data_IF_124619832062
#
_entry.id   IF_124619832062
#
_cell.length_a   1.000
_cell.length_b   1.000
_cell.length_c   1.000
_cell.angle_alpha   90.00
_cell.angle_beta   90.00
_cell.angle_gamma   90.00
#
_symmetry.space_group_name_H-M   'P 1'
#
loop_
_entity.id
_entity.type
_entity.pdbx_description
1 polymer ?
#
# COMPACT_ATOMS: atom_id res chain seq x y z
N UNK A 1 -6.74 15.06 15.82
CA UNK A 1 -7.05 14.40 14.45
C UNK A 1 -6.29 13.50 13.70
N UNK A 2 -7.22 12.89 12.79
CA UNK A 2 -7.23 11.29 12.66
C UNK A 2 -6.02 11.44 11.08
N UNK A 3 -5.14 10.94 11.25
CA UNK A 3 -4.43 11.17 9.48
C UNK A 3 -5.40 9.66 8.77
N UNK A 4 -5.15 9.77 7.08
CA UNK A 4 -5.54 8.63 6.40
C UNK A 4 -4.58 8.31 6.73
N UNK A 5 -4.91 6.80 6.72
CA UNK A 5 -3.60 5.87 6.70
C UNK A 5 -3.66 4.96 4.95
N UNK A 6 -2.46 4.49 4.69
CA UNK A 6 -3.09 3.48 3.54
C UNK A 6 -2.26 2.51 4.13
N UNK A 7 -2.35 0.93 3.59
CA UNK A 7 -1.57 -0.16 4.43
C UNK A 7 -1.08 -0.79 2.90
N UNK A 8 0.21 -1.45 2.85
CA UNK A 8 0.82 -2.02 1.81
C UNK A 8 1.27 -3.76 2.47
N UNK A 9 0.15 -4.10 1.67
CA UNK A 9 0.55 -5.57 2.15
C UNK A 9 1.72 -6.19 1.33
N UNK A 10 2.85 -6.87 2.24
CA UNK A 10 4.20 -7.16 1.82
C UNK A 10 4.32 -8.24 2.48
N UNK A 11 5.92 -9.14 1.96
CA UNK A 11 6.59 -10.11 2.44
C UNK A 11 7.70 -9.99 2.59
N UNK A 12 8.02 -10.97 3.17
CA UNK A 12 9.89 -10.55 3.41
C UNK A 12 10.53 -11.49 1.91
N UNK A 13 11.88 -10.49 1.79
CA UNK A 13 12.22 -10.88 0.52
C UNK A 13 11.44 -10.83 -0.72
N UNK A 14 11.11 -9.39 -0.77
CA UNK A 14 9.85 -9.11 -2.08
C UNK A 14 10.57 -7.74 -2.38
N UNK A 15 11.27 -8.00 -3.43
CA UNK A 15 12.02 -7.03 -4.12
C UNK A 15 10.75 -5.85 -4.75
N UNK A 16 10.11 -6.34 -5.28
CA UNK A 16 8.98 -5.37 -5.72
C UNK A 16 7.67 -4.33 -4.35
N UNK A 17 7.54 -5.47 -3.55
CA UNK A 17 7.24 -4.63 -2.11
C UNK A 17 8.11 -3.32 -1.50
N UNK A 18 9.49 -4.06 -1.87
CA UNK A 18 10.19 -2.70 -1.45
C UNK A 18 10.36 -1.69 -2.37
N UNK A 19 10.04 -1.61 -3.50
CA UNK A 19 10.08 -0.66 -4.66
C UNK A 19 8.91 0.44 -4.71
N UNK A 20 7.42 -0.41 -4.37
CA UNK A 20 6.39 0.07 -4.31
C UNK A 20 6.37 1.01 -2.88
N UNK A 21 6.91 0.29 -1.83
CA UNK A 21 6.70 0.81 -0.70
C UNK A 21 8.04 2.24 -0.81
N UNK A 22 8.81 2.21 -1.09
CA UNK A 22 9.83 3.21 -1.53
C UNK A 22 9.21 4.50 -2.38
N UNK A 23 8.16 4.47 -3.16
CA UNK A 23 7.57 5.00 -4.23
C UNK A 23 6.61 5.64 -3.54
N UNK A 24 6.04 4.89 -2.58
CA UNK A 24 4.88 5.51 -1.80
C UNK A 24 5.42 6.65 -0.80
N UNK A 25 6.64 6.39 -0.18
CA UNK A 25 7.12 7.36 0.74
C UNK A 25 7.46 8.94 -0.02
N UNK A 26 7.60 8.56 -0.95
CA UNK A 26 7.56 10.02 -1.73
C UNK A 26 6.69 10.71 -1.97
N UNK A 27 5.14 10.10 -1.70
CA UNK A 27 4.11 11.07 -1.48
C UNK A 27 4.10 11.46 -0.11
N UNK A 28 4.63 11.22 0.48
CA UNK A 28 4.63 11.96 1.75
C UNK A 28 5.01 13.31 2.22
N UNK A 29 5.84 13.76 1.60
CA UNK A 29 6.13 15.02 1.14
C UNK A 29 5.04 15.79 0.73
N UNK A 30 4.34 15.60 -0.02
CA UNK A 30 2.83 15.92 -0.67
C UNK A 30 1.87 16.41 -0.01
N UNK A 31 1.35 15.00 0.53
CA UNK A 31 -0.01 14.50 1.46
C UNK A 31 0.83 14.05 2.48
N UNK A 32 -0.40 13.97 3.60
CA UNK A 32 -0.17 14.19 4.77
C UNK A 32 -0.77 12.55 5.13
N UNK A 33 -0.13 11.52 5.12
CA UNK A 33 -1.14 10.36 5.56
C UNK A 33 -0.14 9.73 6.19
N UNK A 34 -0.59 7.99 6.57
CA UNK A 34 0.70 7.48 7.70
C UNK A 34 0.62 5.96 6.12
N UNK A 35 1.63 5.51 6.53
CA UNK A 35 1.96 4.18 5.93
C UNK A 35 1.45 3.06 6.62
N UNK A 36 0.94 2.20 6.66
CA UNK A 36 1.30 0.51 7.66
C UNK A 36 1.41 -0.53 6.92
N UNK A 37 2.19 -1.05 7.23
CA UNK A 37 2.99 -2.60 6.29
C UNK A 37 2.62 -3.29 7.11
N UNK A 38 2.33 -4.56 6.05
CA UNK A 38 1.12 -5.54 6.86
C UNK A 38 2.06 -6.70 5.94
N UNK A 39 2.88 -7.81 6.74
CA UNK A 39 3.30 -8.87 6.28
C UNK A 39 2.46 -10.10 6.13
N UNK A 40 2.08 -10.36 4.85
CA UNK A 40 0.93 -11.15 4.85
C UNK A 40 1.53 -12.74 5.45
N UNK A 41 1.93 -13.20 5.41
CA UNK A 41 3.04 -14.20 5.86
C UNK A 41 2.73 -14.55 7.12
N UNK A 42 2.15 -13.62 8.20
CA UNK A 42 2.12 -13.34 9.39
C UNK A 42 0.32 -13.56 9.43
N UNK A 43 -0.78 -13.62 8.56
CA UNK A 43 -1.90 -13.29 8.54
C UNK A 43 -2.87 -14.21 7.72
N UNK A 44 -2.78 -15.47 7.76
CA UNK A 44 -3.38 -16.37 6.50
C UNK A 44 -4.62 -16.05 5.86
N UNK A 45 -5.55 -15.28 6.24
CA UNK A 45 -6.67 -14.90 5.80
C UNK A 45 -6.38 -13.96 4.55
N UNK A 46 -4.94 -13.03 4.70
CA UNK A 46 -4.00 -12.16 3.71
C UNK A 46 -3.95 -12.49 3.24
N UNK A 47 -3.22 -13.75 3.17
CA UNK A 47 -2.31 -14.34 2.55
C UNK A 47 -2.96 -15.18 1.31
N UNK A 48 -4.37 -16.01 1.67
CA UNK A 48 -4.72 -16.52 0.99
C UNK A 48 -5.95 -15.50 0.00
N UNK A 49 -5.99 -14.55 0.40
CA UNK A 49 -6.83 -13.41 -0.58
C UNK A 49 -6.11 -13.05 -1.35
N UNK A 50 -4.45 -12.10 -1.22
CA UNK A 50 -3.92 -11.73 -1.78
C UNK A 50 -2.08 -12.08 -1.72
N UNK A 51 -2.01 -13.16 -1.41
CA UNK A 51 -0.51 -13.58 -1.46
C UNK A 51 0.23 -13.53 -2.45
N UNK A 52 -0.41 -13.88 -3.93
CA UNK A 52 -0.19 -14.15 -5.01
C UNK A 52 0.39 -12.45 -5.51
N UNK A 53 -0.34 -11.38 -4.83
CA UNK A 53 -0.75 -10.07 -5.85
C UNK A 53 -0.11 -9.57 -4.81
N UNK A 54 1.01 -9.56 -3.94
CA UNK A 54 1.80 -8.46 -3.45
C UNK A 54 2.73 -8.04 -4.28
N UNK A 55 3.52 -6.99 -4.01
CA UNK A 55 2.89 -5.74 -2.73
C UNK A 55 1.42 -5.48 -3.53
N UNK A 56 0.31 -5.30 -2.75
CA UNK A 56 -0.97 -4.67 -2.65
C UNK A 56 -1.05 -3.60 -1.60
N UNK A 57 -1.65 -2.28 -2.13
CA UNK A 57 -1.81 -0.79 -1.43
C UNK A 57 -3.42 -1.00 -1.68
N UNK A 58 -3.58 -0.97 -0.29
CA UNK A 58 -4.79 -0.81 0.34
C UNK A 58 -5.34 0.51 0.81
N UNK A 59 -6.84 0.63 0.44
CA UNK A 59 -7.42 2.05 1.54
C UNK A 59 -8.38 1.03 1.97
N UNK A 60 -8.21 0.96 3.65
CA UNK A 60 -8.85 0.48 3.81
C UNK A 60 -8.93 -0.71 3.51
N UNK A 61 -10.06 -1.68 3.12
CA UNK A 61 -10.34 -3.02 2.42
C UNK A 61 -10.14 -3.15 0.67
N UNK A 62 -9.99 -1.53 0.58
CA UNK A 62 -10.28 -1.10 -0.93
C UNK A 62 -8.82 -1.13 -1.44
N UNK A 63 -8.34 -1.97 -2.76
CA UNK A 63 -7.27 -2.07 -3.52
C UNK A 63 -7.49 -0.80 -4.39
N UNK A 64 -6.18 -0.22 -4.20
CA UNK A 64 -5.53 1.05 -4.86
C UNK A 64 -4.60 0.28 -6.54
N UNK A 65 -4.03 -0.76 -6.04
CA UNK A 65 -3.11 -1.24 -6.76
C UNK A 65 -2.24 -2.20 -6.52
N UNK A 66 -1.61 -3.30 -7.05
CA UNK A 66 -0.86 -4.43 -7.01
C UNK A 66 0.23 -4.39 -8.27
N UNK A 67 1.66 -5.26 -7.10
CA UNK A 67 2.66 -5.41 -7.93
C UNK A 67 3.08 -3.85 -7.92
N UNK A 68 2.33 -2.80 -8.69
CA UNK A 68 3.44 -1.93 -9.10
C UNK A 68 2.77 -0.94 -9.05
N UNK A 69 3.11 0.52 -8.61
CA UNK A 69 2.41 1.57 -8.04
C UNK A 69 2.04 2.11 -9.10
N UNK A 70 0.41 2.25 -9.38
CA UNK A 70 -0.26 3.05 -10.38
C UNK A 70 -0.06 4.73 -9.63
N UNK A 71 0.73 5.35 -10.94
CA UNK A 71 0.69 6.50 -10.15
C UNK A 71 -0.40 7.50 -10.51
N UNK A 72 -1.34 7.08 -11.40
CA UNK A 72 -2.45 8.03 -12.06
C UNK A 72 -3.30 7.57 -10.27
N UNK A 73 -3.73 6.24 -9.85
CA UNK A 73 -4.73 5.85 -8.92
C UNK A 73 -4.34 6.42 -7.58
N UNK A 74 -3.01 6.54 -7.60
CA UNK A 74 -2.64 7.07 -6.09
C UNK A 74 -2.47 8.30 -5.55
N UNK A 75 -2.37 9.14 -7.09
CA UNK A 75 -2.63 10.21 -7.25
C UNK A 75 -4.20 10.75 -6.95
N UNK A 76 -4.77 9.73 -7.16
CA UNK A 76 -6.30 10.43 -7.38
C UNK A 76 -7.13 10.20 -6.02
N UNK A 77 -5.96 9.01 -5.25
CA UNK A 77 -6.67 8.36 -3.84
C UNK A 77 -6.44 9.78 -3.07
N UNK A 78 -4.94 9.68 -3.17
CA UNK A 78 -4.69 10.95 -2.06
C UNK A 78 -5.13 12.61 -2.07
N UNK A 79 -5.68 12.86 -3.33
CA UNK A 79 -6.55 14.21 -3.89
C UNK A 79 -7.50 14.09 -3.06
N UNK A 80 -8.36 12.62 -2.90
CA UNK A 80 -9.80 12.81 -2.21
C UNK A 80 -9.64 12.87 -0.89
N UNK A 81 -8.49 12.31 -0.31
CA UNK A 81 -8.35 12.30 1.11
C UNK A 81 -7.73 13.62 1.85
N UNK A 82 -7.83 14.31 1.10
CA UNK A 82 -7.38 15.83 1.86
C UNK A 82 -8.66 16.21 2.78
#
# INVERSE_FOLDING_TARGET
MIRPRLTVLSRAYCHLCEELLAALKQYQGRYDFEIEVVDVDRHPHLEEKWGDKVPVLLDGDREICHYFLDVAAVDARLARMR
#
